data_IF_297924860980
#
_entry.id   IF_297924860980
#
_cell.length_a   1.000
_cell.length_b   1.000
_cell.length_c   1.000
_cell.angle_alpha   90.00
_cell.angle_beta   90.00
_cell.angle_gamma   90.00
#
_symmetry.space_group_name_H-M   'P 1'
#
loop_
_entity.id
_entity.type
_entity.pdbx_description
1 polymer ?
#
# COMPACT_ATOMS: atom_id res chain seq x y z
N UNK A 1 -2.09 -2.57 15.64
CA UNK A 1 -2.68 -2.86 14.52
C UNK A 1 -2.59 -4.24 13.77
N UNK A 2 -1.41 -5.19 13.82
CA UNK A 2 -1.37 -6.09 13.22
C UNK A 2 -1.74 -7.05 14.60
N UNK A 3 -1.71 -7.11 15.63
CA UNK A 3 -1.65 -7.75 16.96
C UNK A 3 -3.57 -8.15 17.16
N UNK A 4 -3.92 -6.86 17.27
CA UNK A 4 -5.08 -7.28 17.70
C UNK A 4 -5.98 -8.20 15.94
N UNK A 5 -5.92 -7.33 15.28
CA UNK A 5 -6.57 -8.37 13.77
C UNK A 5 -6.48 -9.88 13.99
N UNK A 6 -5.10 -10.21 14.69
CA UNK A 6 -4.44 -11.33 14.90
C UNK A 6 -5.57 -12.19 15.66
N UNK A 7 -5.36 -11.13 16.97
CA UNK A 7 -6.54 -11.82 17.97
C UNK A 7 -7.88 -11.94 17.57
N UNK A 8 -8.42 -11.12 16.91
CA UNK A 8 -9.84 -11.16 16.70
C UNK A 8 -10.26 -12.27 15.70
N UNK A 9 -9.03 -12.42 15.11
CA UNK A 9 -9.33 -13.74 14.13
C UNK A 9 -9.47 -15.25 14.63
N UNK A 10 -8.09 -15.25 15.89
CA UNK A 10 -8.26 -16.39 16.68
C UNK A 10 -9.32 -16.41 17.23
N UNK A 11 -9.60 -15.49 17.93
CA UNK A 11 -11.10 -15.67 18.76
C UNK A 11 -12.28 -16.05 17.47
N UNK A 12 -12.49 -15.60 16.79
CA UNK A 12 -13.57 -16.08 15.38
C UNK A 12 -13.68 -17.43 14.88
N UNK A 13 -12.22 -18.18 14.94
CA UNK A 13 -11.67 -19.39 14.65
C UNK A 13 -12.32 -20.73 16.06
N UNK A 14 -11.94 -19.81 17.01
CA UNK A 14 -12.36 -20.58 18.18
C UNK A 14 -13.47 -20.29 18.56
N UNK A 15 -14.65 -19.64 18.12
CA UNK A 15 -16.34 -19.35 18.48
C UNK A 15 -16.86 -20.35 17.45
N UNK A 16 -16.62 -20.33 16.27
CA UNK A 16 -16.67 -21.01 15.14
C UNK A 16 -16.59 -22.94 15.55
N UNK A 17 -15.38 -22.95 16.23
CA UNK A 17 -15.10 -24.57 16.63
C UNK A 17 -16.28 -24.58 17.88
N UNK A 18 -16.16 -23.75 18.78
CA UNK A 18 -17.52 -23.88 19.96
C UNK A 18 -18.46 -24.43 19.31
N UNK A 19 -19.04 -23.82 18.54
CA UNK A 19 -20.32 -23.65 18.26
C UNK A 19 -20.57 -24.76 16.79
N UNK A 20 -19.34 -25.58 17.31
CA UNK A 20 -19.59 -26.83 15.32
C UNK A 20 -19.90 -25.65 14.49
N UNK A 21 -19.88 -24.27 14.17
CA UNK A 21 -20.63 -24.00 12.83
C UNK A 21 -19.22 -23.77 11.84
N UNK A 22 -19.48 -23.88 10.45
CA UNK A 22 -19.16 -23.63 9.46
C UNK A 22 -18.30 -22.53 9.04
N UNK A 23 -17.01 -22.13 9.11
CA UNK A 23 -16.31 -20.53 8.74
C UNK A 23 -15.43 -20.91 7.73
N UNK A 24 -15.63 -19.69 6.56
CA UNK A 24 -14.88 -19.58 5.79
C UNK A 24 -14.30 -18.33 6.01
N UNK A 25 -12.82 -18.35 5.56
CA UNK A 25 -11.79 -16.89 5.33
C UNK A 25 -11.62 -16.84 4.28
N UNK A 26 -11.39 -15.32 3.50
CA UNK A 26 -10.82 -15.23 2.22
C UNK A 26 -10.09 -13.65 2.65
N UNK A 27 -8.76 -14.11 1.80
CA UNK A 27 -8.06 -13.27 2.30
C UNK A 27 -7.35 -12.57 1.54
N UNK A 28 -7.98 -11.14 0.97
CA UNK A 28 -7.89 -10.01 -0.19
C UNK A 28 -6.52 -9.53 -0.06
N UNK A 29 -5.64 -9.90 -0.88
CA UNK A 29 -4.41 -8.98 -0.50
C UNK A 29 -4.57 -8.18 -1.95
N UNK A 30 -4.55 -6.89 -1.86
CA UNK A 30 -4.37 -6.02 -2.65
C UNK A 30 -3.49 -5.90 -3.17
N UNK A 31 -3.03 -5.87 -4.32
CA UNK A 31 -1.65 -6.17 -5.05
C UNK A 31 -1.14 -4.31 -5.09
N UNK A 32 -0.35 -3.90 -4.62
CA UNK A 32 0.22 -2.40 -4.83
C UNK A 32 -1.10 -1.73 -4.66
N UNK A 33 -2.31 -2.09 -3.58
CA UNK A 33 -2.84 -0.70 -3.25
C UNK A 33 -2.65 0.71 -2.91
N UNK A 34 -1.31 1.02 -2.81
CA UNK A 34 -0.53 2.33 -3.06
C UNK A 34 -0.01 2.82 -4.12
N UNK A 35 0.13 1.63 -5.04
CA UNK A 35 0.26 2.09 -6.29
C UNK A 35 -0.40 1.84 -7.64
N UNK A 36 -2.03 1.27 -7.36
CA UNK A 36 -3.02 1.35 -8.08
C UNK A 36 -4.06 2.34 -7.63
N UNK A 37 -3.60 3.17 -6.57
CA UNK A 37 -4.45 4.45 -6.10
C UNK A 37 -4.03 5.90 -7.47
N UNK A 38 -4.47 6.07 -7.91
CA UNK A 38 -3.99 6.93 -8.67
C UNK A 38 -3.18 8.13 -7.74
N UNK A 39 -2.39 9.04 -7.95
CA UNK A 39 -1.91 10.04 -7.83
C UNK A 39 -3.10 11.19 -7.40
N UNK A 40 -3.59 11.51 -7.92
CA UNK A 40 -4.59 12.34 -8.04
C UNK A 40 -5.60 11.74 -6.70
N UNK A 41 -6.06 10.82 -6.99
CA UNK A 41 -7.19 9.83 -5.66
C UNK A 41 -6.23 9.67 -4.31
N UNK A 42 -5.00 9.89 -4.81
CA UNK A 42 -4.37 9.77 -2.65
C UNK A 42 -4.41 11.11 -2.30
N UNK A 43 -4.63 12.44 -3.25
CA UNK A 43 -3.67 14.03 -3.26
C UNK A 43 -5.32 14.24 -2.77
N UNK A 44 -6.34 14.09 -3.67
CA UNK A 44 -8.23 13.82 -2.70
C UNK A 44 -8.21 13.20 -1.60
N UNK A 45 -7.75 12.13 -1.51
CA UNK A 45 -7.98 11.80 0.33
C UNK A 45 -7.14 12.21 1.21
N UNK A 46 -5.77 12.90 1.06
CA UNK A 46 -4.99 13.30 1.92
C UNK A 46 -5.83 14.90 2.39
N UNK A 47 -6.31 15.63 1.28
CA UNK A 47 -6.60 16.86 1.67
C UNK A 47 -8.26 16.91 2.28
N UNK A 48 -8.80 15.64 1.98
CA UNK A 48 -10.34 15.14 2.75
C UNK A 48 -9.91 15.19 4.34
N UNK A 49 -8.80 14.44 4.91
CA UNK A 49 -8.55 14.30 5.60
C UNK A 49 -8.19 15.10 6.56
N UNK A 50 -7.60 16.03 5.58
CA UNK A 50 -6.88 18.01 6.44
C UNK A 50 -5.77 17.01 6.68
N UNK A 51 -5.20 16.55 5.85
CA UNK A 51 -3.56 16.51 5.77
C UNK A 51 -3.34 17.98 5.18
N UNK A 52 -1.95 18.67 5.73
CA UNK A 52 -1.84 20.26 5.18
C UNK A 52 -1.46 20.27 3.80
N UNK A 53 -1.38 21.34 2.65
CA UNK A 53 -1.53 21.20 2.06
C UNK A 53 0.29 21.06 1.24
N UNK A 54 1.02 21.54 2.62
CA UNK A 54 2.88 21.51 2.23
C UNK A 54 2.69 20.11 2.23
N UNK A 55 2.74 19.18 3.23
CA UNK A 55 2.53 17.58 2.97
C UNK A 55 2.48 16.39 1.92
N UNK A 56 0.96 17.29 1.47
CA UNK A 56 0.58 16.69 0.33
C UNK A 56 1.16 16.74 -0.81
N UNK A 57 1.71 17.94 -1.58
CA UNK A 57 2.28 18.94 -2.43
C UNK A 57 3.88 17.82 -2.36
N UNK A 58 4.77 17.78 -0.87
CA UNK A 58 6.04 16.83 -0.69
C UNK A 58 5.49 15.40 -1.39
N UNK A 59 4.58 15.03 -0.82
CA UNK A 59 4.05 13.23 -1.28
C UNK A 59 3.97 13.36 -2.78
N UNK A 60 3.21 14.11 -3.35
CA UNK A 60 3.17 14.67 -4.90
C UNK A 60 4.28 14.70 -5.82
N UNK A 61 4.93 15.33 -5.23
CA UNK A 61 6.43 15.92 -6.05
C UNK A 61 7.63 14.74 -5.55
N UNK A 62 7.19 13.90 -4.65
CA UNK A 62 8.17 12.32 -4.58
C UNK A 62 7.88 11.36 -5.36
N UNK A 63 6.35 11.54 -6.68
CA UNK A 63 6.04 10.58 -7.35
C UNK A 63 6.07 10.89 -8.91
N UNK A 64 6.63 12.45 -9.10
CA UNK A 64 6.74 13.13 -10.28
C UNK A 64 8.25 13.28 -10.48
N UNK A 65 8.68 12.72 -11.78
CA UNK A 65 9.61 12.96 -12.31
C UNK A 65 10.73 11.73 -11.90
N UNK A 66 10.68 10.47 -11.16
CA UNK A 66 11.15 9.62 -11.23
C UNK A 66 11.49 8.46 -11.89
N UNK A 67 13.22 9.01 -12.25
CA UNK A 67 13.38 7.93 -13.45
C UNK A 67 14.09 7.41 -12.30
N UNK A 68 13.94 5.44 -12.76
CA UNK A 68 14.39 5.00 -12.22
C UNK A 68 15.64 4.10 -13.23
N UNK A 69 16.78 3.98 -12.45
CA UNK A 69 18.27 3.03 -13.29
C UNK A 69 18.35 1.58 -12.34
N UNK A 70 18.49 1.21 -13.34
CA UNK A 70 18.81 -0.39 -13.12
C UNK A 70 20.22 -0.39 -12.84
N UNK A 71 20.91 -0.94 -11.50
CA UNK A 71 22.28 -1.28 -11.40
C UNK A 71 21.98 -2.38 -11.61
N UNK A 72 23.05 -3.52 -12.33
CA UNK A 72 23.43 -4.86 -12.00
C UNK A 72 24.39 -4.79 -12.70
N UNK A 73 25.31 -5.61 -10.95
CA UNK A 73 26.84 -5.87 -11.34
C UNK A 73 27.83 -4.94 -11.24
N UNK A 74 27.58 -3.92 -11.48
CA UNK A 74 28.23 -2.49 -11.51
C UNK A 74 28.26 -1.76 -12.97
N UNK A 75 27.31 -2.32 -13.89
CA UNK A 75 26.72 -1.88 -14.84
C UNK A 75 25.53 -1.31 -14.54
N UNK A 76 24.84 0.32 -15.44
CA UNK A 76 23.90 1.40 -14.71
C UNK A 76 23.11 1.08 -16.51
N UNK A 77 22.08 0.81 -15.98
CA UNK A 77 21.12 0.40 -17.59
C UNK A 77 20.53 1.58 -17.66
N UNK A 78 20.27 2.12 -18.91
CA UNK A 78 19.51 3.23 -19.12
C UNK A 78 18.13 3.82 -18.21
N UNK A 79 18.40 5.26 -17.74
CA UNK A 79 17.19 5.48 -17.23
C UNK A 79 15.25 5.72 -17.77
N UNK A 80 14.60 5.27 -17.15
CA UNK A 80 13.49 5.10 -17.30
C UNK A 80 12.60 5.97 -16.37
N UNK A 81 11.39 6.73 -16.84
CA UNK A 81 10.39 7.54 -16.06
C UNK A 81 9.28 6.42 -15.29
N UNK A 82 9.51 6.24 -14.51
CA UNK A 82 8.37 5.24 -13.57
C UNK A 82 6.65 6.37 -13.09
N UNK A 83 6.30 5.38 -14.09
CA UNK A 83 5.01 6.10 -13.79
C UNK A 83 4.08 5.42 -13.31
N UNK A 84 4.02 4.15 -12.23
CA UNK A 84 3.76 3.42 -11.75
C UNK A 84 5.00 3.14 -10.45
N UNK A 85 4.47 3.27 -8.77
CA UNK A 85 5.11 2.31 -8.29
C UNK A 85 5.74 3.63 -7.09
N UNK A 86 5.45 3.38 -5.60
CA UNK A 86 6.44 3.43 -4.83
C UNK A 86 7.68 3.09 -4.50
N UNK A 87 8.66 4.29 -4.39
CA UNK A 87 10.06 3.15 -3.76
C UNK A 87 10.34 2.70 -2.83
N UNK A 88 10.33 0.78 -2.41
CA UNK A 88 10.11 0.45 -1.25
C UNK A 88 11.52 0.60 -0.63
N UNK A 89 11.93 1.39 0.51
CA UNK A 89 12.22 0.95 1.29
C UNK A 89 12.34 0.39 2.62
#
# INVERSE_FOLDING_TARGET
>A
MCTDQIATLRIIVEQSIEWNSSLYINFIDYGNAFNSMGRTTLCKLLRHYGVPQKIVNTIQNSYDGLNCKIVQGGQSADSFEVNTGVRQG
#
